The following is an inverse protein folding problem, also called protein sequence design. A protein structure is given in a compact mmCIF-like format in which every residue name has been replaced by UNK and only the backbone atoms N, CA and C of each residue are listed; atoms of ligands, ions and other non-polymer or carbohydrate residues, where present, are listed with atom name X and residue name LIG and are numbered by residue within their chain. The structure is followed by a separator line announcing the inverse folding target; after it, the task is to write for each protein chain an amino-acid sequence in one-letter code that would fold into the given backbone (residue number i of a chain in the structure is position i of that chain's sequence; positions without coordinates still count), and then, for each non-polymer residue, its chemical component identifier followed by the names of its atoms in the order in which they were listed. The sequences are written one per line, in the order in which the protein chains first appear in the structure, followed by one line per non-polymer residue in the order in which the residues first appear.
data_IF_040095977367
#
_entry.id   IF_040095977367
#
_cell.length_a   1.000
_cell.length_b   1.000
_cell.length_c   1.000
_cell.angle_alpha   90.00
_cell.angle_beta   90.00
_cell.angle_gamma   90.00
#
_symmetry.space_group_name_H-M   'P 1'
#
loop_
_entity.id
_entity.type
_entity.pdbx_description
1 polymer ?
#
# COMPACT_ATOMS: atom_id res chain seq x y z
N UNK A 1 -11.78 1.57 17.43
CA UNK A 1 -11.12 0.53 15.97
C UNK A 1 -9.50 0.73 16.63
N UNK A 2 -8.98 -0.45 17.23
CA UNK A 2 -7.39 -0.10 17.80
C UNK A 2 -6.69 -0.52 16.49
N UNK A 3 -5.76 -0.25 15.92
CA UNK A 3 -4.78 -0.61 15.34
C UNK A 3 -3.62 -1.35 16.16
N UNK A 4 -3.16 -2.90 15.89
CA UNK A 4 -2.00 -2.94 16.91
C UNK A 4 -1.18 -2.67 16.91
N UNK A 5 -0.61 -2.18 18.04
CA UNK A 5 0.81 -1.41 17.78
C UNK A 5 1.58 -1.69 17.89
N UNK A 6 2.10 -3.12 17.33
CA UNK A 6 3.24 -3.30 16.09
C UNK A 6 3.19 -2.90 14.79
N UNK A 7 1.62 -2.63 14.26
CA UNK A 7 1.41 -1.89 12.60
C UNK A 7 1.43 -0.83 12.91
N UNK A 8 0.64 0.04 14.11
CA UNK A 8 0.99 1.56 14.15
C UNK A 8 2.48 1.85 13.76
N UNK A 9 3.45 1.43 14.63
CA UNK A 9 5.56 1.03 14.75
C UNK A 9 5.40 0.84 13.04
N UNK A 10 5.06 -0.56 12.51
CA UNK A 10 5.40 -0.69 11.28
C UNK A 10 5.44 0.89 10.41
N UNK A 11 3.83 1.04 10.28
CA UNK A 11 3.37 2.26 9.25
C UNK A 11 4.06 3.54 9.39
N UNK A 12 4.59 3.92 11.03
CA UNK A 12 5.14 4.68 11.18
C UNK A 12 6.62 4.80 10.18
N UNK A 13 7.02 3.51 11.03
CA UNK A 13 8.88 3.49 9.89
C UNK A 13 8.63 3.48 8.57
N UNK A 14 7.64 3.14 7.95
CA UNK A 14 7.25 3.29 6.41
C UNK A 14 7.11 4.57 6.45
N UNK A 15 5.97 5.13 6.92
CA UNK A 15 6.14 6.65 6.61
C UNK A 15 7.41 7.67 6.38
N UNK A 16 8.25 7.18 7.76
CA UNK A 16 9.45 8.04 8.05
C UNK A 16 10.60 7.72 6.95
N UNK A 17 10.58 6.15 6.56
CA UNK A 17 11.50 5.76 5.28
C UNK A 17 11.19 6.77 4.03
N UNK A 18 9.82 6.96 3.65
CA UNK A 18 9.45 7.36 2.58
C UNK A 18 10.03 9.32 2.46
N UNK A 19 9.74 9.61 3.89
CA UNK A 19 9.70 11.15 4.71
C UNK A 19 11.40 11.28 4.14
N UNK A 20 12.29 10.56 4.27
CA UNK A 20 13.43 10.73 4.31
C UNK A 20 14.14 10.52 2.91
N UNK A 21 13.36 9.61 1.97
CA UNK A 21 14.25 9.47 0.92
C UNK A 21 13.24 9.87 -0.58
N UNK A 22 12.71 10.92 -0.28
CA UNK A 22 11.62 11.51 -1.47
C UNK A 22 11.98 11.33 -2.63
N UNK A 23 11.15 10.62 -3.65
CA UNK A 23 11.52 9.99 -5.35
C UNK A 23 10.23 11.36 -5.66
N UNK A 24 11.01 11.70 -6.96
CA UNK A 24 10.39 12.46 -8.09
C UNK A 24 9.07 11.92 -8.24
N UNK A 25 7.94 12.26 -9.19
CA UNK A 25 6.67 12.29 -9.63
C UNK A 25 7.61 11.19 -10.87
N UNK A 26 6.77 10.06 -11.18
CA UNK A 26 7.03 8.77 -11.82
C UNK A 26 8.46 8.31 -11.90
N UNK A 27 8.93 8.19 -10.74
CA UNK A 27 10.44 7.76 -10.37
C UNK A 27 9.80 6.86 -8.96
N UNK A 28 8.87 7.01 -8.52
CA UNK A 28 8.65 6.64 -6.77
C UNK A 28 8.95 5.32 -6.58
N UNK A 29 9.71 4.35 -7.22
CA UNK A 29 9.93 2.87 -7.07
C UNK A 29 9.90 2.35 -5.92
N UNK A 30 10.96 3.03 -4.97
CA UNK A 30 10.72 2.87 -3.30
C UNK A 30 9.49 2.87 -2.62
N UNK A 31 8.64 3.81 -2.58
CA UNK A 31 7.75 3.97 -1.74
C UNK A 31 6.66 3.04 -2.29
N UNK A 32 6.37 3.01 -3.61
CA UNK A 32 5.97 2.05 -4.51
C UNK A 32 5.71 0.85 -3.80
N UNK A 33 7.25 0.45 -4.03
CA UNK A 33 7.32 -0.96 -3.31
C UNK A 33 7.44 -1.37 -1.66
N UNK A 34 7.73 -0.79 -0.86
CA UNK A 34 7.19 -0.29 0.00
C UNK A 34 5.75 -0.74 1.02
N UNK A 35 5.09 0.30 -0.21
CA UNK A 35 3.58 -0.08 0.29
C UNK A 35 3.27 -1.25 0.03
N UNK A 36 3.58 -1.47 -1.34
CA UNK A 36 3.29 -3.36 -1.79
C UNK A 36 3.17 -4.35 -1.41
N UNK A 37 4.94 -3.96 -0.32
CA UNK A 37 5.07 -4.64 0.24
C UNK A 37 4.32 -5.35 1.51
N UNK A 38 4.44 -4.11 2.25
CA UNK A 38 3.64 -3.52 3.80
C UNK A 38 1.79 -4.24 3.24
N UNK A 39 1.25 -4.15 1.98
CA UNK A 39 -0.30 -4.87 1.54
C UNK A 39 0.20 -6.06 1.32
N UNK A 40 0.92 -6.50 0.65
CA UNK A 40 1.14 -8.09 0.71
C UNK A 40 1.17 -8.70 2.10
N UNK A 41 2.03 -8.37 3.06
CA UNK A 41 1.96 -8.81 4.70
C UNK A 41 1.08 -8.86 5.16
N UNK A 42 -0.18 -7.80 5.02
CA UNK A 42 -1.31 -7.47 5.40
C UNK A 42 -2.78 -8.51 5.17
N UNK A 43 -1.91 -9.24 4.10
CA UNK A 43 -2.93 -10.47 3.49
C UNK A 43 -3.36 -9.78 2.13
N UNK A 44 -3.80 -8.57 1.81
CA UNK A 44 -4.48 -8.07 0.38
C UNK A 44 -3.55 -8.86 -0.73
N UNK A 45 -4.56 -8.77 -1.76
CA UNK A 45 -4.12 -9.27 -3.44
C UNK A 45 -3.37 -7.95 -3.94
N UNK A 46 -1.88 -7.84 -4.07
CA UNK A 46 -1.74 -6.43 -4.82
C UNK A 46 -1.27 -6.87 -6.19
N UNK A 47 -1.61 -6.17 -7.27
CA UNK A 47 -1.01 -5.49 -8.84
C UNK A 47 -0.24 -4.58 -8.71
N UNK A 48 0.81 -4.98 -9.34
CA UNK A 48 1.90 -3.87 -9.69
C UNK A 48 1.39 -3.47 -11.22
N UNK A 49 2.32 -2.48 -11.34
CA UNK A 49 2.43 -1.77 -12.80
C UNK A 49 1.23 -1.68 -13.46
N UNK A 50 0.40 -1.13 -13.12
CA UNK A 50 -1.44 -0.99 -13.93
C UNK A 50 -0.91 0.50 -14.52
N UNK A 51 -1.95 0.07 -16.02
CA UNK A 51 -1.88 1.23 -16.60
C UNK A 51 -0.56 1.46 -17.47
N UNK A 52 0.23 0.65 -17.43
CA UNK A 52 2.11 0.32 -17.73
C UNK A 52 2.95 1.77 -17.06
N UNK A 53 2.53 1.84 -16.12
CA UNK A 53 2.75 3.03 -14.69
C UNK A 53 3.39 1.75 -14.10
N UNK A 54 4.96 1.79 -14.11
CA UNK A 54 6.09 0.87 -12.85
C UNK A 54 5.56 1.26 -11.43
N UNK A 55 4.91 2.23 -11.52
CA UNK A 55 4.72 2.85 -9.48
C UNK A 55 3.70 3.19 -9.64
N UNK A 56 2.81 2.50 -10.38
CA UNK A 56 1.64 2.26 -9.83
C UNK A 56 0.83 1.05 -9.50
N UNK A 57 -0.08 0.94 -8.58
CA UNK A 57 -0.42 -0.66 -8.10
C UNK A 57 -2.18 -0.58 -7.31
N UNK A 58 -2.93 -1.65 -7.17
CA UNK A 58 -3.83 -1.95 -6.92
C UNK A 58 -3.60 -2.95 -5.63
N UNK A 59 -4.11 -2.42 -4.36
CA UNK A 59 -4.95 -3.71 -3.68
C UNK A 59 -5.85 -3.84 -3.04
N UNK A 60 -6.04 -5.43 -3.20
CA UNK A 60 -7.67 -5.51 -3.14
C UNK A 60 -7.77 -6.60 -1.66
N UNK A 61 -8.70 -6.82 -1.12
CA UNK A 61 -9.16 -7.87 0.15
C UNK A 61 -10.57 -7.98 0.26
N UNK A 62 -10.61 -9.08 -0.49
CA UNK A 62 -12.25 -9.78 -0.34
C UNK A 62 -12.87 -9.86 1.16
N UNK A 63 -13.85 -9.44 1.43
CA UNK A 63 -14.14 -9.23 2.75
C UNK A 63 -15.62 -10.44 2.94
N UNK A 64 -16.02 -11.11 3.43
CA UNK A 64 -17.26 -12.19 3.68
C UNK A 64 -17.35 -12.27 1.82
N UNK A 65 -16.65 -12.40 0.95
CA UNK A 65 -17.39 -12.68 -0.28
C UNK A 65 -17.31 -12.24 -1.28
N UNK A 66 -17.47 -11.05 -0.81
CA UNK A 66 -17.50 -9.64 -1.89
C UNK A 66 -18.99 -8.71 -1.85
N UNK A 67 -20.06 -9.65 -1.53
CA UNK A 67 -21.46 -9.04 -1.69
C UNK A 67 -21.46 -8.06 -0.46
N UNK A 68 -20.77 -7.03 -0.71
CA UNK A 68 -20.71 -5.54 -0.22
C UNK A 68 -20.46 -4.53 -0.85
N UNK A 69 -20.21 -2.60 -0.22
CA UNK A 69 -19.97 -2.14 -0.96
C UNK A 69 -18.06 -1.62 -1.05
N UNK A 70 -17.92 -1.58 -2.33
CA UNK A 70 -16.56 -1.39 -2.48
C UNK A 70 -16.07 0.02 -2.42
N UNK A 71 -15.28 0.04 -1.10
CA UNK A 71 -14.08 0.88 -0.68
C UNK A 71 -12.80 1.43 -1.53
N UNK A 72 -12.53 2.11 -1.87
CA UNK A 72 -11.48 3.18 -2.63
C UNK A 72 -10.81 3.48 -1.74
N UNK A 73 -9.28 3.10 -2.14
CA UNK A 73 -8.73 4.68 -0.85
C UNK A 73 -7.57 4.68 -2.63
N UNK A 74 -7.27 6.28 -2.60
CA UNK A 74 -6.04 6.90 -3.25
C UNK A 74 -5.24 7.37 -2.43
N UNK A 75 -3.53 6.83 -2.64
CA UNK A 75 -2.85 7.40 -1.89
C UNK A 75 -1.84 7.71 -3.25
#
# INVERSE_FOLDING_TARGET
MNLPDDLRTELRSLCRTIYENPELGFKEFNAAKLQCDLLKKLGFTVTEGLADLPTSYKAEKIINGGNGPLFGFFS
#
